data_IF_397220547194
#
_entry.id   IF_397220547194
#
_cell.length_a   1.000
_cell.length_b   1.000
_cell.length_c   1.000
_cell.angle_alpha   90.00
_cell.angle_beta   90.00
_cell.angle_gamma   90.00
#
_symmetry.space_group_name_H-M   'P 1'
#
loop_
_entity.id
_entity.type
_entity.pdbx_description
1 polymer ?
#
# COMPACT_ATOMS: atom_id res chain seq x y z
N UNK A 1 -11.44 -7.42 -10.78
CA UNK A 1 -12.17 -7.06 -10.00
C UNK A 1 -12.35 -5.38 -11.18
N UNK A 2 -13.17 -4.54 -11.07
CA UNK A 2 -12.72 -3.27 -11.40
C UNK A 2 -12.42 -2.38 -10.32
N UNK A 3 -11.51 -1.07 -10.55
CA UNK A 3 -10.90 -0.27 -10.00
C UNK A 3 -12.06 0.58 -9.13
N UNK A 4 -13.38 0.73 -10.06
CA UNK A 4 -14.26 1.18 -9.15
C UNK A 4 -14.71 0.74 -7.83
N UNK A 5 -14.91 -0.84 -8.07
CA UNK A 5 -15.53 -1.23 -7.09
C UNK A 5 -14.90 -1.42 -6.03
N UNK A 6 -12.94 -1.28 -6.09
CA UNK A 6 -12.44 -1.28 -5.43
C UNK A 6 -12.23 -0.15 -4.63
N UNK A 7 -12.54 1.03 -4.70
CA UNK A 7 -12.42 2.80 -4.50
C UNK A 7 -13.64 2.66 -3.63
N UNK A 8 -14.86 1.78 -4.19
CA UNK A 8 -16.06 2.22 -3.46
C UNK A 8 -16.21 0.84 -1.84
N UNK A 9 -15.52 -0.55 -1.99
CA UNK A 9 -15.36 -0.68 -0.83
C UNK A 9 -14.19 -0.04 0.09
N UNK A 10 -13.25 0.90 -0.10
CA UNK A 10 -12.22 1.02 0.61
C UNK A 10 -13.11 2.55 1.03
N UNK A 11 -14.05 3.28 0.24
CA UNK A 11 -14.83 4.07 1.03
C UNK A 11 -15.55 4.15 1.55
N UNK A 12 -16.42 2.93 1.56
CA UNK A 12 -17.41 2.18 2.76
C UNK A 12 -16.13 1.82 4.33
N UNK A 13 -15.79 0.97 3.75
CA UNK A 13 -14.68 1.06 5.17
C UNK A 13 -14.15 2.33 5.85
N UNK A 14 -13.94 3.28 4.77
CA UNK A 14 -13.27 4.40 5.66
C UNK A 14 -14.40 4.77 6.40
N UNK A 15 -15.60 4.81 5.85
CA UNK A 15 -16.46 5.67 6.69
C UNK A 15 -16.68 4.96 7.41
N UNK A 16 -16.83 3.79 7.79
CA UNK A 16 -17.20 2.46 9.19
C UNK A 16 -16.30 3.05 10.15
N UNK A 17 -14.59 3.15 9.92
CA UNK A 17 -13.82 3.18 10.41
C UNK A 17 -14.05 4.55 11.37
N UNK A 18 -14.36 5.76 10.52
CA UNK A 18 -14.54 6.98 11.13
C UNK A 18 -15.69 7.00 11.90
N UNK A 19 -16.89 6.71 11.48
CA UNK A 19 -18.15 6.69 12.59
C UNK A 19 -18.01 5.82 13.48
N UNK A 20 -16.65 4.83 14.12
CA UNK A 20 -16.61 4.01 14.85
C UNK A 20 -17.81 3.05 15.07
N UNK A 21 -18.25 2.53 13.91
CA UNK A 21 -19.42 1.33 13.69
C UNK A 21 -18.41 0.78 13.72
N UNK A 22 -19.18 -1.06 14.03
CA UNK A 22 -18.49 -2.49 13.36
C UNK A 22 -17.91 -2.05 11.93
N UNK A 23 -17.05 -2.66 11.96
CA UNK A 23 -16.26 -2.82 10.57
C UNK A 23 -16.25 -4.32 9.74
N UNK A 24 -17.17 -4.21 9.09
CA UNK A 24 -17.28 -5.67 8.28
C UNK A 24 -17.64 -5.90 6.83
N UNK A 25 -16.68 -6.41 6.25
CA UNK A 25 -15.54 -7.05 6.77
C UNK A 25 -14.28 -6.48 7.16
N UNK A 26 -13.59 -6.77 8.04
CA UNK A 26 -12.52 -6.20 8.71
C UNK A 26 -11.17 -6.31 7.80
N UNK A 27 -11.26 -6.92 6.57
CA UNK A 27 -10.69 -6.71 5.68
C UNK A 27 -10.94 -6.80 4.31
N UNK A 28 -10.64 -6.10 3.47
CA UNK A 28 -10.72 -6.26 2.04
C UNK A 28 -9.52 -6.33 0.75
N UNK A 29 -9.54 -6.75 -0.08
CA UNK A 29 -8.79 -6.61 -1.17
C UNK A 29 -8.84 -5.85 -1.74
N UNK A 30 -7.58 -5.14 -2.37
CA UNK A 30 -7.12 -3.78 -2.57
C UNK A 30 -6.14 -3.92 -4.40
N UNK A 31 -5.99 -5.13 -4.15
CA UNK A 31 -5.11 -5.14 -4.96
C UNK A 31 -4.28 -6.82 -5.34
N UNK A 32 -3.21 -6.68 -5.77
CA UNK A 32 -2.77 -8.29 -6.45
C UNK A 32 -1.16 -8.13 -6.90
N UNK A 33 0.05 -8.96 -6.49
CA UNK A 33 1.27 -8.59 -6.72
C UNK A 33 1.17 -8.95 -8.44
N UNK A 34 1.59 -7.93 -8.97
CA UNK A 34 1.76 -8.16 -10.88
C UNK A 34 3.45 -9.41 -10.76
N UNK A 35 3.00 -9.79 -12.06
CA UNK A 35 4.28 -10.92 -12.39
C UNK A 35 5.39 -10.72 -12.22
N UNK A 36 6.05 -9.07 -12.40
CA UNK A 36 7.46 -8.60 -11.91
C UNK A 36 7.70 -8.87 -10.28
N UNK A 37 6.53 -8.43 -9.53
CA UNK A 37 6.78 -8.53 -8.38
C UNK A 37 7.20 -9.84 -7.49
N UNK A 38 6.09 -10.72 -8.19
CA UNK A 38 6.39 -12.71 -8.28
C UNK A 38 7.59 -13.19 -8.67
N UNK A 39 8.05 -12.76 -9.87
CA UNK A 39 8.94 -12.93 -10.32
C UNK A 39 10.16 -12.74 -9.21
N UNK A 40 10.41 -11.43 -8.57
CA UNK A 40 11.33 -11.10 -7.79
C UNK A 40 11.10 -11.94 -6.54
N UNK A 41 10.11 -11.94 -5.79
CA UNK A 41 10.08 -12.89 -4.51
C UNK A 41 10.36 -13.70 -4.53
N UNK A 42 10.42 -14.78 -5.75
CA UNK A 42 10.65 -16.28 -6.28
C UNK A 42 11.97 -15.68 -6.00
N UNK A 43 12.69 -14.83 -6.59
CA UNK A 43 14.45 -14.97 -7.03
C UNK A 43 14.78 -14.85 -5.66
N UNK A 44 14.38 -13.76 -4.64
CA UNK A 44 14.60 -13.62 -3.28
C UNK A 44 14.18 -14.97 -2.10
N UNK A 45 13.96 -15.94 -2.66
CA UNK A 45 13.32 -16.99 -2.06
C UNK A 45 12.03 -16.75 -1.16
N UNK A 46 11.47 -15.62 -1.71
CA UNK A 46 10.20 -15.61 -0.84
C UNK A 46 8.51 -16.59 -1.47
N UNK A 47 8.24 -16.65 -1.00
CA UNK A 47 6.65 -17.42 -1.41
C UNK A 47 5.52 -17.22 -0.62
N UNK A 48 4.96 -15.96 -1.19
CA UNK A 48 4.00 -15.40 -0.65
C UNK A 48 2.47 -16.95 -0.54
N UNK A 49 1.78 -17.04 0.23
CA UNK A 49 0.28 -17.61 0.20
C UNK A 49 -0.06 -17.29 -0.98
N UNK A 50 -0.64 -16.17 -0.92
CA UNK A 50 -1.70 -15.81 -2.56
C UNK A 50 -1.12 -14.64 -2.43
N UNK A 51 -1.79 -13.92 -4.20
CA UNK A 51 -1.16 -12.72 -4.40
C UNK A 51 -1.74 -11.92 -3.62
N UNK A 52 -2.94 -12.01 -3.32
CA UNK A 52 -3.55 -10.61 -2.55
C UNK A 52 -3.11 -9.72 -1.93
N UNK A 53 -3.18 -8.23 -1.80
CA UNK A 53 -2.91 -7.62 -1.24
C UNK A 53 -4.20 -6.83 -0.66
N UNK A 54 -3.91 -7.50 0.94
CA UNK A 54 -5.49 -7.32 1.80
C UNK A 54 -4.92 -4.95 2.50
N UNK A 55 -6.02 -4.32 2.39
CA UNK A 55 -6.33 -3.33 3.23
C UNK A 55 -7.44 -4.26 4.78
N UNK A 56 -6.21 -3.76 6.01
CA UNK A 56 -7.20 -4.24 7.05
C UNK A 56 -7.97 -3.15 7.30
N UNK A 57 -9.35 -2.96 8.87
CA UNK A 57 -9.92 -1.86 9.01
C UNK A 57 -8.75 -1.45 9.85
N UNK A 58 -8.07 -2.14 11.02
CA UNK A 58 -7.52 -0.92 11.74
C UNK A 58 -6.11 -0.33 11.45
N UNK A 59 -5.97 -1.12 10.00
CA UNK A 59 -4.52 -0.17 9.37
C UNK A 59 -5.37 0.59 8.34
N UNK A 60 -6.39 0.75 7.50
CA UNK A 60 -7.54 1.87 6.99
C UNK A 60 -7.39 3.01 8.60
N UNK A 61 -7.71 2.79 9.54
CA UNK A 61 -8.02 3.74 10.52
C UNK A 61 -6.92 4.48 10.78
N UNK A 62 -5.67 3.37 10.96
CA UNK A 62 -4.26 4.32 10.89
C UNK A 62 -3.81 5.03 10.02
N UNK A 63 -3.55 5.09 9.15
CA UNK A 63 -3.93 5.62 7.46
C UNK A 63 -4.47 6.82 7.60
N UNK A 64 -6.01 7.22 8.21
CA UNK A 64 -7.02 8.18 8.00
C UNK A 64 -6.52 8.92 9.44
N UNK A 65 -5.58 9.00 10.43
CA UNK A 65 -5.42 9.55 11.25
C UNK A 65 -4.99 10.83 11.20
N UNK A 66 -5.85 11.67 11.83
CA UNK A 66 -5.58 13.17 11.43
C UNK A 66 -4.23 13.55 12.15
N UNK A 67 -3.51 12.69 13.17
CA UNK A 67 -2.52 13.15 12.97
C UNK A 67 -1.34 13.19 12.74
N UNK A 68 -1.22 12.52 11.65
CA UNK A 68 -0.14 12.25 10.42
C UNK A 68 -0.47 13.13 9.23
N UNK A 69 -1.89 13.62 9.64
CA UNK A 69 -2.32 14.60 8.29
C UNK A 69 -1.68 15.76 8.94
N UNK A 70 -1.48 16.30 10.19
CA UNK A 70 -1.18 17.74 10.76
C UNK A 70 0.00 17.68 10.43
N UNK A 71 1.11 16.61 10.46
CA UNK A 71 2.27 16.74 10.41
C UNK A 71 3.18 16.42 8.82
N UNK A 72 1.78 16.76 7.83
CA UNK A 72 2.31 16.21 6.50
C UNK A 72 2.64 15.41 5.72
N UNK A 73 2.26 14.34 5.96
CA UNK A 73 2.85 12.68 6.17
C UNK A 73 1.57 11.85 6.12
N UNK A 74 0.28 12.23 6.24
CA UNK A 74 -1.04 11.44 6.05
C UNK A 74 -1.39 11.53 4.69
N UNK A 75 -1.87 10.81 4.04
CA UNK A 75 -2.44 11.05 2.80
C UNK A 75 -4.50 11.85 3.23
N UNK A 76 -4.44 12.27 1.34
CA UNK A 76 -6.05 12.90 1.80
C UNK A 76 -6.60 11.76 1.32
N UNK A 77 -7.96 12.23 1.51
CA UNK A 77 -8.82 11.32 1.23
C UNK A 77 -8.79 10.54 0.00
N UNK A 78 -8.52 11.42 -0.91
CA UNK A 78 -8.70 11.13 -2.42
C UNK A 78 -7.50 9.99 -3.33
N UNK A 79 -6.25 10.08 -2.00
CA UNK A 79 -4.99 9.43 -2.11
C UNK A 79 -5.26 8.26 -1.54
N UNK A 80 -6.15 8.04 -0.58
CA UNK A 80 -6.40 6.68 0.23
C UNK A 80 -7.29 5.97 -0.87
N UNK A 81 -8.38 6.63 -1.67
CA UNK A 81 -9.04 5.94 -2.33
C UNK A 81 -8.66 5.64 -4.07
N UNK A 82 -7.24 6.33 -4.43
CA UNK A 82 -6.29 6.31 -5.27
C UNK A 82 -5.60 4.87 -5.17
N UNK A 83 -5.21 4.15 -4.12
CA UNK A 83 -4.06 3.05 -3.48
C UNK A 83 -4.51 1.86 -4.42
N UNK A 84 -5.80 1.42 -4.74
CA UNK A 84 -5.36 0.14 -5.87
C UNK A 84 -5.41 0.80 -7.16
N UNK A 85 -5.77 1.91 -7.74
CA UNK A 85 -4.40 2.26 -8.76
C UNK A 85 -3.44 2.92 -8.43
N UNK A 86 -2.37 2.80 -7.34
CA UNK A 86 -1.27 3.12 -6.90
C UNK A 86 -0.97 1.42 -7.35
N UNK A 87 -1.49 0.85 -7.03
CA UNK A 87 -1.12 -0.94 -6.58
C UNK A 87 -1.13 -1.51 -8.08
N UNK A 88 -1.87 -1.03 -8.75
CA UNK A 88 -2.21 -1.51 -10.77
C UNK A 88 -0.91 -1.16 -11.25
N UNK A 89 -0.34 0.73 -11.48
CA UNK A 89 0.15 1.20 -12.31
C UNK A 89 1.20 1.84 -11.06
N UNK A 90 2.16 1.35 -10.17
CA UNK A 90 2.94 2.04 -10.19
C UNK A 90 4.29 2.66 -10.45
N UNK A 91 4.83 3.88 -10.18
CA UNK A 91 5.37 4.13 -11.32
C UNK A 91 7.07 3.83 -10.25
N UNK A 92 6.95 2.94 -9.48
CA UNK A 92 8.25 2.63 -8.55
C UNK A 92 8.03 2.00 -7.98
N UNK A 93 8.43 0.42 -8.03
CA UNK A 93 8.59 -0.31 -7.08
C UNK A 93 9.47 -0.70 -6.11
N UNK A 94 10.20 -0.74 -5.06
CA UNK A 94 11.28 -1.21 -3.91
C UNK A 94 10.89 -2.27 -3.41
N UNK A 95 11.48 -3.08 -2.92
CA UNK A 95 11.93 -4.53 -2.04
C UNK A 95 12.68 -3.49 -0.63
N UNK A 96 11.77 -3.27 0.10
CA UNK A 96 12.98 -2.98 1.79
C UNK A 96 13.80 -4.56 2.22
N UNK A 97 15.25 -4.61 2.03
CA UNK A 97 15.72 -6.01 2.41
C UNK A 97 15.74 -6.37 4.43
N UNK A 98 15.75 -5.14 4.68
CA UNK A 98 15.73 -5.00 5.98
C UNK A 98 14.74 -5.98 6.74
N UNK A 99 13.00 -5.06 6.28
CA UNK A 99 11.89 -5.42 6.98
C UNK A 99 11.15 -6.73 5.47
N UNK A 100 11.63 -6.86 4.74
CA UNK A 100 10.97 -8.02 3.50
C UNK A 100 9.86 -6.90 3.40
N UNK A 101 9.43 -5.89 3.12
CA UNK A 101 8.07 -5.36 2.76
C UNK A 101 8.43 -4.76 1.16
N UNK A 102 7.40 -4.48 0.56
CA UNK A 102 7.46 -3.88 -0.56
C UNK A 102 7.21 -2.78 -0.70
N UNK A 103 7.49 -1.61 -1.21
CA UNK A 103 7.12 -0.29 -0.86
C UNK A 103 6.55 0.10 -2.45
N UNK A 104 5.36 0.44 -2.94
CA UNK A 104 4.71 1.17 -3.87
C UNK A 104 4.78 2.38 -3.71
N UNK A 105 5.07 3.25 -5.00
CA UNK A 105 5.31 4.74 -5.36
C UNK A 105 4.53 5.04 -6.47
N UNK A 106 3.86 5.94 -6.28
CA UNK A 106 2.94 6.51 -6.97
C UNK A 106 2.38 8.20 -6.50
N UNK A 107 2.69 9.41 -7.75
CA UNK A 107 1.99 10.36 -7.42
C UNK A 107 1.19 10.65 -7.03
N UNK A 108 1.47 12.17 -5.57
CA UNK A 108 0.33 12.86 -5.43
C UNK A 108 -0.73 13.69 -6.43
N UNK A 109 -2.12 13.93 -5.82
CA UNK A 109 -2.86 14.69 -6.79
C UNK A 109 -3.58 15.90 -5.77
N UNK A 110 -2.57 15.77 -4.26
CA UNK A 110 -3.14 16.88 -3.69
C UNK A 110 -2.03 17.35 -2.91
N UNK A 111 -0.30 16.55 -2.92
CA UNK A 111 0.92 17.46 -2.70
C UNK A 111 2.17 17.48 -3.66
N UNK A 112 2.00 18.36 -4.18
CA UNK A 112 3.25 18.78 -4.96
C UNK A 112 4.27 18.74 -4.52
N UNK A 113 5.29 18.49 -4.94
CA UNK A 113 6.68 17.92 -4.39
C UNK A 113 6.94 16.55 -3.25
N UNK A 114 5.39 15.95 -3.33
CA UNK A 114 5.60 14.95 -2.36
C UNK A 114 4.99 13.31 -3.40
N UNK A 115 5.82 12.54 -2.80
CA UNK A 115 5.14 11.41 -3.37
C UNK A 115 4.33 10.90 -3.04
N UNK A 116 3.09 9.52 -3.00
CA UNK A 116 2.95 8.56 -2.04
C UNK A 116 3.56 6.99 -1.93
N UNK A 117 3.69 7.15 -1.08
CA UNK A 117 3.96 5.56 -0.61
C UNK A 117 3.40 4.41 0.14
N UNK A 118 3.24 3.57 -0.32
CA UNK A 118 2.46 2.40 0.33
C UNK A 118 3.51 1.40 0.48
N UNK A 119 3.23 0.73 1.81
CA UNK A 119 4.18 -0.22 1.97
C UNK A 119 3.66 -1.86 2.83
N UNK A 120 3.53 -2.07 1.48
CA UNK A 120 2.92 -3.85 1.95
C UNK A 120 4.04 -4.85 2.40
N UNK A 121 3.00 -5.24 3.49
CA UNK A 121 4.40 -6.31 4.22
C UNK A 121 4.01 -7.85 3.63
N UNK A 122 5.12 -8.52 3.18
CA UNK A 122 4.85 -9.96 2.45
C UNK A 122 4.86 -10.86 3.13
N UNK A 123 3.81 -12.11 2.65
CA UNK A 123 3.43 -13.52 3.61
C UNK A 123 3.70 -13.31 5.35
N UNK A 124 2.83 -11.84 5.86
CA UNK A 124 3.52 -11.67 7.14
C UNK A 124 2.08 -12.99 7.77
N UNK A 125 2.57 -13.62 8.94
CA UNK A 125 1.39 -14.08 9.50
C UNK A 125 1.10 -13.51 10.77
N UNK A 126 -0.38 -13.56 10.38
CA UNK A 126 -1.24 -12.80 11.43
C UNK A 126 -2.16 -13.56 12.60
N UNK A 127 -2.31 -13.28 13.45
CA UNK A 127 -3.36 -14.67 14.90
C UNK A 127 -4.50 -14.89 14.19
N UNK A 128 -5.25 -13.92 13.70
CA UNK A 128 -6.61 -14.23 13.00
C UNK A 128 -7.01 -14.58 11.79
N UNK A 129 -5.45 -14.36 10.69
CA UNK A 129 -6.06 -14.65 9.47
C UNK A 129 -5.02 -15.28 8.59
N UNK A 130 -3.62 -15.91 9.12
CA UNK A 130 -3.05 -16.69 9.01
C UNK A 130 -2.09 -15.82 8.22
N UNK A 131 -0.90 -16.87 7.34
CA UNK A 131 0.09 -15.72 6.24
C UNK A 131 -0.67 -15.10 4.91
N UNK A 132 -0.96 -13.69 5.20
CA UNK A 132 -1.34 -12.40 4.26
C UNK A 132 -0.26 -11.69 3.68
N UNK A 133 -0.73 -10.64 2.46
CA UNK A 133 0.12 -9.72 2.04
C UNK A 133 -1.08 -8.40 2.50
N UNK A 134 -0.68 -7.57 3.15
CA UNK A 134 -1.49 -6.07 3.48
C UNK A 134 -0.85 -4.88 3.40
N UNK A 135 -1.40 -3.82 3.36
CA UNK A 135 -1.13 -2.48 3.48
C UNK A 135 -0.98 -2.54 4.83
N UNK A 136 0.65 -2.17 5.17
CA UNK A 136 1.41 -2.27 6.80
C UNK A 136 1.32 -0.15 6.85
N UNK A 137 1.28 0.36 6.17
CA UNK A 137 1.50 2.10 6.14
C UNK A 137 1.15 2.46 4.73
N UNK A 138 0.92 3.62 4.54
CA UNK A 138 0.82 4.39 3.79
C UNK A 138 0.67 5.75 4.09
N UNK A 139 1.92 6.73 3.29
CA UNK A 139 2.17 8.34 3.14
C UNK A 139 2.47 8.86 2.40
N UNK A 140 2.75 10.27 2.44
CA UNK A 140 3.78 11.45 1.63
C UNK A 140 4.90 11.11 2.20
N UNK A 141 5.95 11.20 1.30
CA UNK A 141 7.17 11.34 1.45
C UNK A 141 7.59 12.21 0.60
N UNK A 142 9.07 12.66 0.71
CA UNK A 142 10.05 13.05 -0.47
C UNK A 142 10.46 11.99 -1.18
N UNK A 143 11.00 12.39 -2.20
CA UNK A 143 11.66 11.19 -3.30
C UNK A 143 13.34 11.29 -2.42
N UNK A 144 14.05 12.39 -2.07
CA UNK A 144 15.19 12.10 -1.24
C UNK A 144 14.98 10.97 -0.04
N UNK A 145 13.59 10.33 0.07
CA UNK A 145 13.58 9.34 1.22
C UNK A 145 13.47 7.69 0.65
N UNK A 146 13.68 7.48 -0.31
CA UNK A 146 13.94 6.75 -1.54
C UNK A 146 15.62 5.97 -1.40
N UNK A 147 16.59 7.18 -1.31
CA UNK A 147 17.71 6.82 -0.67
C UNK A 147 18.06 6.16 0.30
N UNK A 148 17.74 5.07 0.29
CA UNK A 148 18.54 3.94 1.63
C UNK A 148 19.08 2.43 0.91
N UNK A 149 19.96 2.17 1.60
CA UNK A 149 20.58 1.41 1.49
C UNK A 149 20.27 0.05 1.55
N UNK A 150 19.02 -0.16 2.25
CA UNK A 150 18.24 -1.52 2.44
C UNK A 150 17.23 -1.40 0.99
N UNK A 151 16.98 -0.55 0.12
CA UNK A 151 16.14 -0.61 -0.64
C UNK A 151 16.89 -1.02 -1.58
N UNK A 152 15.86 -2.28 -2.59
CA UNK A 152 16.46 -3.04 -3.65
C UNK A 152 15.42 -2.58 -5.01
N UNK A 153 15.69 -2.08 -6.05
CA UNK A 153 14.53 -1.50 -6.93
C UNK A 153 14.42 -3.15 -7.72
N UNK A 154 12.77 -3.17 -7.68
CA UNK A 154 12.10 -4.61 -8.28
C UNK A 154 12.32 -3.87 -9.53
N UNK A 155 10.94 -2.90 -10.12
CA UNK A 155 10.98 -2.56 -11.28
C UNK A 155 10.66 -0.75 -11.34
N UNK A 156 10.79 -0.29 -12.26
CA UNK A 156 10.84 1.05 -12.18
C UNK A 156 9.52 1.27 -13.70
N UNK A 157 8.88 2.51 -13.73
CA UNK A 157 7.86 2.69 -15.28
C UNK A 157 8.93 3.29 -15.95
N UNK A 158 9.05 3.23 -16.91
CA UNK A 158 9.89 3.46 -18.11
C UNK A 158 9.53 4.56 -18.62
N UNK A 159 10.41 6.37 -18.72
CA UNK A 159 10.11 7.26 -19.03
C UNK A 159 9.73 8.00 -18.00
N UNK A 160 10.10 7.91 -16.51
CA UNK A 160 10.01 8.77 -15.12
C UNK A 160 11.49 9.19 -15.31
N UNK A 161 12.05 10.01 -15.96
CA UNK A 161 12.74 11.05 -16.39
C UNK A 161 12.76 11.83 -17.49
#
# INVERSE_FOLDING_TARGET
MSLSKLQNQISTMLQQVQGEKRVEPNKIVVGEFQNKVKEFLENQRISPSSSDIFLLSNRLSHLARESKKKRGAGLEKGDILRIPSILQNPSLIIFDTNKSDLLYIGESNFKKGKIVKIVVAVDKHRKKQGRINFIKTAGYIEEANLKNPNYMEVWREAGGR
#
